data_IF_349536245333
#
_entry.id   IF_349536245333
#
_cell.length_a   1.000
_cell.length_b   1.000
_cell.length_c   1.000
_cell.angle_alpha   90.00
_cell.angle_beta   90.00
_cell.angle_gamma   90.00
#
_symmetry.space_group_name_H-M   'P 1'
#
loop_
_entity.id
_entity.type
_entity.pdbx_description
1 polymer ?
#
# COMPACT_ATOMS: atom_id res chain seq x y z
N UNK A 1 -10.70 -22.27 -20.78
CA UNK A 1 -9.66 -21.31 -21.44
C UNK A 1 -10.40 -20.18 -22.84
N UNK A 2 -10.98 -20.98 -24.04
CA UNK A 2 -11.19 -20.14 -24.94
C UNK A 2 -12.30 -18.94 -25.21
N UNK A 3 -13.23 -18.85 -23.72
CA UNK A 3 -14.02 -18.12 -23.63
C UNK A 3 -13.92 -16.82 -23.17
N UNK A 4 -12.38 -17.01 -22.45
CA UNK A 4 -11.75 -15.39 -21.87
C UNK A 4 -10.70 -14.92 -22.98
N UNK A 5 -10.28 -15.52 -23.97
CA UNK A 5 -10.10 -15.19 -25.33
C UNK A 5 -10.76 -14.59 -26.41
N UNK A 6 -12.30 -14.42 -25.86
CA UNK A 6 -12.90 -14.14 -27.32
C UNK A 6 -13.11 -12.60 -26.44
N UNK A 7 -12.81 -12.59 -25.22
CA UNK A 7 -13.20 -11.18 -24.21
C UNK A 7 -12.36 -9.83 -25.39
N UNK A 8 -13.48 -8.41 -25.99
CA UNK A 8 -13.14 -7.56 -26.40
C UNK A 8 -11.98 -6.73 -25.89
N UNK A 9 -11.34 -5.65 -26.18
CA UNK A 9 -10.52 -4.90 -25.22
C UNK A 9 -11.28 -3.71 -24.99
N UNK A 10 -12.66 -3.39 -25.65
CA UNK A 10 -12.98 -2.75 -24.57
C UNK A 10 -13.64 -2.64 -23.64
N UNK A 11 -14.27 -4.27 -23.64
CA UNK A 11 -14.88 -5.01 -22.48
C UNK A 11 -13.61 -5.50 -21.18
N UNK A 12 -12.69 -5.58 -21.52
CA UNK A 12 -11.79 -6.26 -20.51
C UNK A 12 -10.63 -4.19 -20.30
N UNK A 13 -11.19 -3.16 -21.17
CA UNK A 13 -10.46 -1.90 -20.40
C UNK A 13 -11.44 -1.38 -19.58
N UNK A 14 -12.89 -1.84 -19.27
CA UNK A 14 -13.98 -1.42 -18.53
C UNK A 14 -13.82 -2.02 -17.34
N UNK A 15 -13.05 -2.98 -17.18
CA UNK A 15 -13.45 -4.08 -16.01
C UNK A 15 -11.96 -4.77 -16.15
N UNK A 16 -10.74 -3.66 -15.19
CA UNK A 16 -9.59 -4.08 -14.72
C UNK A 16 -9.05 -5.28 -13.99
N UNK A 17 -10.53 -5.64 -13.20
CA UNK A 17 -10.28 -6.85 -12.08
C UNK A 17 -10.30 -8.16 -13.78
N UNK A 18 -11.48 -8.05 -14.20
CA UNK A 18 -11.71 -8.85 -14.89
C UNK A 18 -10.47 -9.12 -16.06
N UNK A 19 -9.69 -7.86 -16.45
CA UNK A 19 -8.23 -8.24 -17.32
C UNK A 19 -6.99 -8.54 -16.31
N UNK A 20 -6.61 -8.10 -15.33
CA UNK A 20 -5.99 -8.58 -14.20
C UNK A 20 -5.86 -10.42 -14.14
N UNK A 21 -6.97 -10.30 -13.57
CA UNK A 21 -7.39 -12.24 -13.07
C UNK A 21 -7.34 -12.80 -14.22
N UNK A 22 -8.02 -12.72 -15.58
CA UNK A 22 -7.45 -13.11 -17.11
C UNK A 22 -6.93 -12.88 -17.38
N UNK A 23 -5.48 -12.20 -17.61
CA UNK A 23 -3.90 -12.24 -17.49
C UNK A 23 -3.29 -12.87 -17.07
N UNK A 24 -3.45 -13.52 -15.62
CA UNK A 24 -2.71 -13.72 -14.88
C UNK A 24 -3.35 -15.71 -15.15
N UNK A 25 -4.45 -15.83 -15.53
CA UNK A 25 -5.01 -17.41 -15.76
C UNK A 25 -4.10 -17.46 -17.45
N UNK A 26 -4.10 -16.83 -18.00
CA UNK A 26 -3.50 -17.07 -19.50
C UNK A 26 -2.42 -16.99 -19.19
N UNK A 27 -1.35 -15.83 -18.35
CA UNK A 27 -0.18 -16.28 -18.42
C UNK A 27 0.40 -17.67 -17.66
N UNK A 28 -0.12 -18.28 -16.77
CA UNK A 28 -0.37 -19.24 -15.73
C UNK A 28 -0.69 -20.67 -17.27
N UNK A 29 -1.23 -20.54 -17.95
CA UNK A 29 -1.29 -21.67 -19.07
C UNK A 29 -0.71 -21.66 -20.40
N UNK A 30 0.20 -20.81 -19.97
CA UNK A 30 1.18 -20.35 -21.47
C UNK A 30 0.66 -19.96 -22.40
N UNK A 31 -0.65 -19.42 -22.88
CA UNK A 31 -1.59 -19.05 -23.48
C UNK A 31 -1.33 -18.45 -24.84
N UNK A 32 -1.31 -18.57 -25.93
CA UNK A 32 -0.58 -17.20 -26.98
C UNK A 32 -1.51 -15.81 -26.85
N UNK A 33 -2.29 -15.69 -26.38
CA UNK A 33 -2.76 -14.48 -26.04
C UNK A 33 -1.99 -13.69 -24.54
N UNK A 34 -1.33 -14.34 -23.84
CA UNK A 34 -0.94 -13.68 -22.80
C UNK A 34 -0.33 -12.11 -22.99
N UNK A 35 0.59 -12.53 -24.06
CA UNK A 35 1.32 -11.24 -24.46
C UNK A 35 0.15 -9.95 -24.70
N UNK A 36 -0.66 -10.20 -25.68
CA UNK A 36 -2.19 -9.28 -26.08
C UNK A 36 -2.92 -8.66 -23.87
N UNK A 37 -2.84 -9.42 -23.42
CA UNK A 37 -3.64 -9.00 -21.98
C UNK A 37 -2.66 -8.23 -21.03
N UNK A 38 -0.95 -8.86 -21.39
CA UNK A 38 -0.40 -7.95 -19.92
C UNK A 38 -0.10 -6.59 -20.78
N UNK A 39 0.19 -6.36 -21.99
CA UNK A 39 0.36 -5.24 -23.01
C UNK A 39 -0.72 -4.28 -22.32
N UNK A 40 -1.91 -4.90 -22.19
CA UNK A 40 -3.08 -4.25 -21.99
C UNK A 40 -3.00 -3.43 -20.32
N UNK A 41 -2.67 -4.42 -19.79
CA UNK A 41 -2.89 -4.59 -17.67
C UNK A 41 -1.79 -3.73 -17.79
N UNK A 42 -0.11 -3.44 -18.76
CA UNK A 42 0.36 -2.63 -18.36
C UNK A 42 0.15 -1.41 -18.71
N UNK A 43 -0.74 -0.92 -19.25
CA UNK A 43 -1.23 0.78 -19.84
C UNK A 43 -2.33 0.85 -19.39
N UNK A 44 -3.00 0.19 -18.29
CA UNK A 44 -4.18 0.60 -17.14
C UNK A 44 -3.61 0.58 -15.76
N UNK A 45 -1.99 0.81 -15.56
CA UNK A 45 -1.24 0.91 -14.42
C UNK A 45 -1.97 2.45 -13.92
N UNK A 46 -1.92 2.36 -12.90
CA UNK A 46 -1.62 3.44 -12.13
C UNK A 46 -0.38 3.94 -11.60
N UNK A 47 0.80 4.86 -11.77
CA UNK A 47 1.74 4.97 -11.19
C UNK A 47 1.81 6.73 -10.30
N UNK A 48 2.29 6.64 -9.12
CA UNK A 48 2.43 7.59 -8.29
C UNK A 48 3.77 7.77 -8.29
N UNK A 49 4.65 7.77 -8.96
CA UNK A 49 6.25 8.27 -8.57
C UNK A 49 6.71 6.64 -7.50
N UNK A 50 6.94 5.51 -7.59
CA UNK A 50 7.21 4.52 -7.17
C UNK A 50 6.20 3.36 -6.39
N UNK A 51 4.93 3.46 -6.75
CA UNK A 51 3.65 2.45 -6.73
C UNK A 51 2.84 2.31 -7.70
N UNK A 52 2.57 1.22 -8.13
CA UNK A 52 2.03 0.78 -8.94
C UNK A 52 0.92 0.13 -8.84
N UNK A 53 -0.89 0.42 -9.14
CA UNK A 53 -1.63 0.25 -8.42
C UNK A 53 -2.76 0.01 -10.13
N UNK A 54 -4.08 -1.02 -9.77
CA UNK A 54 -4.99 -0.47 -10.72
C UNK A 54 -6.15 -0.21 -9.79
N UNK A 55 -7.10 0.46 -10.25
CA UNK A 55 -8.23 1.08 -9.66
C UNK A 55 -9.24 0.24 -10.35
N UNK A 56 -10.66 -0.05 -9.82
CA UNK A 56 -11.43 -0.44 -10.03
C UNK A 56 -12.59 0.72 -10.83
N UNK A 57 -13.82 0.12 -11.74
CA UNK A 57 -14.54 1.21 -11.78
C UNK A 57 -15.22 2.20 -10.88
N UNK A 58 -15.32 2.15 -10.01
CA UNK A 58 -15.11 2.83 -8.91
C UNK A 58 -14.55 4.08 -8.92
N UNK A 59 -13.06 3.86 -9.19
CA UNK A 59 -12.47 5.32 -8.69
C UNK A 59 -11.53 5.59 -7.62
N UNK A 60 -11.41 4.52 -7.12
CA UNK A 60 -11.29 4.81 -5.77
C UNK A 60 -10.68 3.48 -4.58
N UNK A 61 -9.94 4.00 -3.85
CA UNK A 61 -9.17 2.54 -3.45
C UNK A 61 -9.94 1.60 -2.53
N UNK A 62 -10.32 0.71 -3.18
CA UNK A 62 -11.70 -0.22 -2.27
C UNK A 62 -11.13 -1.81 -2.13
N UNK A 63 -11.86 -2.98 -1.69
CA UNK A 63 -11.49 -4.40 -1.42
C UNK A 63 -11.15 -4.56 -2.67
N UNK A 64 -12.05 -4.74 -3.74
CA UNK A 64 -11.76 -4.92 -5.19
C UNK A 64 -10.02 -4.43 -5.56
N UNK A 65 -10.12 -3.38 -5.81
CA UNK A 65 -8.52 -2.44 -5.76
C UNK A 65 -7.41 -2.88 -5.64
N UNK A 66 -7.50 -3.81 -4.14
CA UNK A 66 -6.77 -4.66 -3.58
C UNK A 66 -6.56 -5.72 -4.35
N UNK A 67 -7.34 -6.84 -4.15
CA UNK A 67 -7.40 -7.90 -5.15
C UNK A 67 -7.46 -7.74 -6.16
N UNK A 68 -7.61 -6.55 -7.35
CA UNK A 68 -7.45 -6.54 -8.33
C UNK A 68 -6.01 -6.42 -8.53
N UNK A 69 -4.98 -5.13 -7.69
CA UNK A 69 -3.54 -5.24 -7.70
C UNK A 69 -2.99 -6.33 -7.40
N UNK A 70 -3.45 -7.32 -6.48
CA UNK A 70 -2.89 -8.48 -6.34
C UNK A 70 -2.69 -9.45 -7.24
N UNK A 71 -4.06 -9.84 -8.10
CA UNK A 71 -3.86 -10.45 -9.52
C UNK A 71 -3.01 -9.75 -10.35
N UNK A 72 -2.67 -8.40 -10.36
CA UNK A 72 -1.73 -7.79 -11.43
C UNK A 72 -0.85 -8.48 -10.76
N UNK A 73 0.04 -8.23 -9.67
CA UNK A 73 1.13 -9.07 -9.43
C UNK A 73 1.31 -9.96 -10.02
N UNK A 74 0.74 -10.92 -9.04
CA UNK A 74 0.66 -12.09 -9.83
C UNK A 74 0.74 -12.67 -11.39
N UNK A 75 0.37 -11.70 -12.16
CA UNK A 75 0.41 -11.66 -13.50
C UNK A 75 1.74 -11.28 -14.29
N UNK A 76 2.26 -10.40 -13.47
CA UNK A 76 3.27 -9.73 -13.81
C UNK A 76 4.68 -10.64 -13.29
N UNK A 77 4.28 -11.30 -12.48
CA UNK A 77 5.63 -12.37 -12.11
C UNK A 77 5.96 -13.56 -13.69
N UNK A 78 4.45 -13.96 -13.53
CA UNK A 78 4.86 -14.85 -14.93
C UNK A 78 5.70 -14.07 -15.99
N UNK A 79 5.87 -12.99 -16.01
CA UNK A 79 6.62 -12.17 -17.07
C UNK A 79 8.26 -11.63 -16.97
N UNK A 80 8.19 -12.39 -15.48
CA UNK A 80 9.65 -11.13 -14.95
C UNK A 80 9.93 -10.24 -14.98
N UNK A 81 8.94 -9.36 -14.51
CA UNK A 81 8.64 -8.16 -14.55
C UNK A 81 8.88 -7.68 -13.43
N UNK A 82 10.09 -7.77 -12.83
CA UNK A 82 10.64 -7.58 -11.79
C UNK A 82 10.37 -6.17 -11.12
N UNK A 83 10.96 -5.32 -12.09
CA UNK A 83 10.73 -3.68 -11.89
C UNK A 83 9.51 -3.29 -11.45
N UNK A 84 8.69 -3.35 -12.40
CA UNK A 84 7.22 -3.50 -11.68
C UNK A 84 6.30 -4.00 -10.67
N UNK A 85 6.96 -5.32 -10.45
CA UNK A 85 6.23 -6.36 -9.34
C UNK A 85 6.83 -5.61 -7.85
N UNK A 86 8.03 -4.97 -8.38
CA UNK A 86 8.65 -4.05 -6.52
C UNK A 86 7.60 -2.68 -6.61
N UNK A 87 7.13 -1.92 -7.30
CA UNK A 87 6.65 -0.98 -7.15
C UNK A 87 4.94 -1.65 -6.76
N UNK A 88 4.14 -2.89 -6.90
CA UNK A 88 3.18 -3.40 -6.88
C UNK A 88 3.30 -3.83 -5.43
N UNK A 89 4.34 -4.33 -5.00
CA UNK A 89 4.62 -4.44 -3.59
C UNK A 89 4.63 -3.73 -2.86
N UNK A 90 5.21 -2.81 -3.14
CA UNK A 90 4.89 -1.06 -2.38
C UNK A 90 3.75 -0.97 -2.65
N UNK A 91 3.26 -0.50 -3.22
CA UNK A 91 1.75 0.06 -2.93
C UNK A 91 0.73 -0.96 -2.21
N UNK A 92 0.40 -2.50 -2.50
CA UNK A 92 -0.23 -3.47 -1.67
C UNK A 92 0.26 -3.54 -0.02
N UNK A 93 1.57 -3.10 0.55
CA UNK A 93 2.21 -3.27 1.39
C UNK A 93 1.38 -1.61 2.14
N UNK A 94 1.61 -0.57 1.33
CA UNK A 94 0.93 0.75 2.18
C UNK A 94 -0.75 0.44 2.33
N UNK A 95 -1.52 -0.41 1.53
CA UNK A 95 -2.68 -0.61 2.29
C UNK A 95 -3.03 -1.37 3.02
N UNK A 96 -2.06 -2.16 4.04
CA UNK A 96 -1.87 -2.86 5.17
C UNK A 96 -2.34 -2.25 6.17
N UNK A 97 -3.53 -2.96 7.37
CA UNK A 97 -3.94 -1.94 8.35
C UNK A 97 -3.36 -2.07 9.37
N UNK A 98 -3.36 -1.72 10.23
CA UNK A 98 -2.74 -1.45 11.63
C UNK A 98 -3.24 -3.19 12.47
N UNK A 99 -4.00 -3.59 11.73
CA UNK A 99 -4.38 -5.19 12.15
C UNK A 99 -3.62 -6.26 11.55
N UNK A 100 -2.72 -5.69 10.68
CA UNK A 100 -1.40 -6.64 9.43
C UNK A 100 -2.54 -7.34 8.11
N UNK A 101 -4.17 -7.06 8.03
CA UNK A 101 -4.82 -7.38 7.20
C UNK A 101 -5.29 -6.06 6.12
N UNK A 102 -5.75 -6.09 4.94
CA UNK A 102 -6.29 -5.90 4.29
C UNK A 102 -7.48 -5.31 4.74
N UNK A 103 -8.80 -4.66 3.78
CA UNK A 103 -9.90 -4.58 4.25
C UNK A 103 -10.97 -5.40 4.33
N UNK A 104 -11.05 -6.71 3.74
CA UNK A 104 -11.71 -7.71 3.49
C UNK A 104 -11.22 -9.28 3.77
N UNK A 105 -11.55 -10.60 3.94
CA UNK A 105 -10.81 -11.66 4.04
C UNK A 105 -10.62 -11.99 2.56
N UNK A 106 -11.28 -11.58 1.35
CA UNK A 106 -11.26 -12.33 0.02
C UNK A 106 -9.93 -11.43 -0.09
N UNK A 107 -9.78 -10.09 -0.48
CA UNK A 107 -8.88 -9.24 -0.86
C UNK A 107 -7.58 -9.37 0.41
N UNK A 108 -7.40 -9.81 1.72
CA UNK A 108 -6.15 -10.00 1.87
C UNK A 108 -5.93 -11.44 2.01
N UNK A 109 -6.42 -12.68 1.43
CA UNK A 109 -6.06 -13.34 0.57
C UNK A 109 -5.05 -13.62 -0.25
N UNK A 110 -5.92 -12.52 -1.29
CA UNK A 110 -5.12 -12.75 -2.74
C UNK A 110 -3.85 -12.12 -2.61
N UNK A 111 -3.90 -10.77 -1.53
CA UNK A 111 -3.13 -9.65 -1.57
C UNK A 111 -2.05 -10.97 -0.84
N UNK A 112 -2.05 -11.44 0.26
CA UNK A 112 -0.39 -12.26 0.71
C UNK A 112 -0.17 -13.34 -0.02
N UNK A 113 -1.14 -14.30 -0.97
CA UNK A 113 -0.62 -15.08 -1.87
C UNK A 113 0.44 -14.48 -2.85
N UNK A 114 -0.01 -13.53 -3.61
CA UNK A 114 0.78 -12.30 -4.74
C UNK A 114 1.97 -12.04 -3.88
N UNK A 115 2.01 -11.07 -2.69
CA UNK A 115 3.07 -10.67 -1.91
C UNK A 115 4.03 -12.20 -1.70
N UNK A 116 3.63 -13.08 -1.06
CA UNK A 116 4.11 -14.23 -0.93
C UNK A 116 5.01 -14.83 -1.81
N UNK A 117 4.24 -15.03 -2.96
CA UNK A 117 5.00 -14.81 -4.67
C UNK A 117 5.95 -14.69 -5.02
N UNK A 118 5.99 -13.21 -4.54
CA UNK A 118 6.66 -11.81 -5.05
C UNK A 118 8.29 -12.32 -4.43
N UNK A 119 7.88 -12.09 -2.77
CA UNK A 119 9.21 -12.61 -2.19
C UNK A 119 9.83 -14.41 -2.06
N UNK A 120 9.05 -15.24 -2.58
CA UNK A 120 9.52 -16.56 -3.21
C UNK A 120 10.33 -16.21 -4.25
N UNK A 121 10.18 -15.69 -4.88
CA UNK A 121 10.84 -15.38 -6.21
C UNK A 121 11.91 -14.72 -6.12
N UNK A 122 12.04 -13.33 -5.62
CA UNK A 122 12.99 -13.04 -5.40
C UNK A 122 13.37 -13.09 -3.66
N UNK A 123 13.47 -13.79 -3.60
CA UNK A 123 14.35 -14.24 -2.11
C UNK A 123 15.55 -14.35 -1.83
N UNK A 124 16.45 -13.37 -1.27
CA UNK A 124 17.80 -13.67 -1.26
C UNK A 124 18.13 -14.15 0.33
N UNK A 125 18.89 -14.96 0.31
CA UNK A 125 18.87 -15.62 1.54
C UNK A 125 19.91 -15.08 2.40
N UNK A 126 20.52 -13.98 2.19
CA UNK A 126 21.54 -13.15 3.70
C UNK A 126 20.46 -12.01 3.92
N UNK A 127 20.21 -11.82 4.83
CA UNK A 127 19.08 -10.59 5.14
C UNK A 127 20.26 -9.98 6.10
N UNK A 128 20.63 -8.63 5.87
CA UNK A 128 21.57 -7.83 7.32
C UNK A 128 20.98 -6.58 7.11
N UNK A 129 20.44 -5.60 7.83
CA UNK A 129 19.74 -4.51 7.15
C UNK A 129 19.96 -3.83 8.55
N UNK A 130 20.47 -2.33 8.47
CA UNK A 130 20.71 -2.07 9.19
C UNK A 130 19.65 -0.68 9.33
N UNK A 131 18.72 -0.35 9.86
CA UNK A 131 17.78 0.48 9.79
C UNK A 131 18.21 1.98 11.28
N UNK A 132 18.30 2.85 10.71
CA UNK A 132 18.21 4.36 11.59
C UNK A 132 17.42 5.30 11.53
N UNK A 133 16.84 5.20 12.42
CA UNK A 133 15.75 6.20 12.65
C UNK A 133 15.95 7.46 13.42
N UNK A 134 15.97 8.87 13.00
CA UNK A 134 16.38 9.77 13.64
C UNK A 134 15.30 10.82 13.57
N UNK A 135 15.25 11.78 14.58
CA UNK A 135 14.56 13.29 13.96
C UNK A 135 14.99 14.29 13.34
N UNK A 136 14.24 15.12 12.71
CA UNK A 136 14.70 15.59 12.02
C UNK A 136 15.86 16.54 12.07
N UNK A 137 15.63 17.10 13.78
CA UNK A 137 17.35 17.88 14.12
C UNK A 137 18.49 16.66 14.48
N UNK A 138 17.98 15.36 14.20
CA UNK A 138 18.92 14.50 15.05
C UNK A 138 19.09 14.36 15.92
N UNK A 139 18.84 14.93 16.97
CA UNK A 139 18.82 14.97 18.48
C UNK A 139 18.70 13.37 18.88
N UNK A 140 17.64 12.96 18.46
CA UNK A 140 16.72 11.54 18.81
C UNK A 140 17.62 10.76 18.03
N UNK A 141 18.23 9.46 17.80
CA UNK A 141 18.53 8.56 17.10
C UNK A 141 17.94 7.34 17.62
N UNK A 142 17.19 6.14 16.66
CA UNK A 142 17.72 4.46 17.16
C UNK A 142 17.94 3.66 16.27
N UNK A 143 18.65 2.86 16.40
CA UNK A 143 19.34 1.72 15.58
C UNK A 143 18.14 0.71 15.56
N UNK A 144 18.51 0.14 14.94
CA UNK A 144 17.49 -1.18 14.74
C UNK A 144 18.25 -2.29 13.20
N UNK A 145 18.70 -3.40 14.02
CA UNK A 145 19.48 -4.32 12.82
C UNK A 145 17.96 -5.50 12.87
N UNK A 146 18.31 -5.84 11.57
CA UNK A 146 16.96 -6.72 10.85
C UNK A 146 18.20 -8.04 10.27
N UNK A 147 18.86 -9.31 10.68
CA UNK A 147 19.10 -9.95 10.37
C UNK A 147 18.33 -11.28 10.12
N UNK A 148 19.04 -12.21 9.54
CA UNK A 148 18.18 -14.19 9.84
C UNK A 148 17.97 -14.26 11.24
N UNK A 149 19.07 -13.80 11.91
CA UNK A 149 18.91 -14.25 13.86
C UNK A 149 17.93 -13.71 14.89
N UNK A 150 17.87 -12.41 13.88
CA UNK A 150 16.50 -11.46 14.54
C UNK A 150 15.14 -11.30 13.95
N UNK A 151 14.98 -12.09 12.52
CA UNK A 151 13.78 -11.80 11.71
C UNK A 151 12.67 -11.74 12.02
N UNK A 152 12.38 -12.76 13.39
CA UNK A 152 11.48 -13.19 14.04
C UNK A 152 11.14 -12.27 14.83
N UNK A 153 11.66 -10.79 15.71
CA UNK A 153 11.52 -10.60 16.84
C UNK A 153 10.92 -9.39 16.57
N UNK A 154 9.70 -9.08 17.29
CA UNK A 154 8.85 -8.13 17.18
C UNK A 154 9.97 -6.83 18.04
N UNK A 155 9.73 -5.36 17.12
CA UNK A 155 10.49 -4.69 17.39
C UNK A 155 9.27 -3.94 18.62
N UNK A 156 9.75 -3.16 19.98
CA UNK A 156 8.40 -2.99 20.75
C UNK A 156 8.26 -1.51 19.97
N UNK A 157 7.15 -0.99 20.34
CA UNK A 157 6.98 0.31 19.86
C UNK A 157 7.79 1.38 20.92
N UNK A 158 8.51 2.61 19.26
CA UNK A 158 9.34 3.15 20.01
C UNK A 158 8.95 4.48 20.34
N UNK A 159 9.14 5.55 21.64
CA UNK A 159 8.73 6.64 22.43
C UNK A 159 9.69 7.87 20.95
N UNK A 160 8.86 8.21 20.14
CA UNK A 160 9.53 9.06 19.59
C UNK A 160 9.22 10.40 19.64
N UNK A 161 10.33 11.00 19.83
CA UNK A 161 9.75 12.83 20.27
C UNK A 161 8.21 13.72 19.39
N UNK A 162 7.74 13.94 20.13
CA UNK A 162 7.08 15.26 19.56
C UNK A 162 6.83 15.77 18.32
N UNK A 163 6.11 16.41 17.24
CA UNK A 163 6.11 17.03 16.61
C UNK A 163 7.34 17.17 15.86
N UNK A 164 8.13 16.09 15.04
CA UNK A 164 9.01 16.42 14.16
C UNK A 164 9.27 15.31 13.08
N UNK A 165 9.44 15.80 12.19
CA UNK A 165 9.90 14.83 10.65
C UNK A 165 10.79 13.83 11.20
N UNK A 166 10.50 12.58 11.04
CA UNK A 166 11.28 11.33 10.78
C UNK A 166 12.26 10.53 9.86
N UNK A 167 13.73 10.81 10.04
CA UNK A 167 14.78 10.26 8.87
C UNK A 167 14.84 9.31 8.91
N UNK A 168 14.58 8.10 7.89
CA UNK A 168 14.99 6.71 7.90
C UNK A 168 15.75 6.56 6.96
N UNK A 169 17.06 5.78 7.67
CA UNK A 169 17.79 5.38 6.39
C UNK A 169 17.82 3.94 6.74
N UNK A 170 18.21 3.00 5.76
CA UNK A 170 18.33 1.84 5.68
C UNK A 170 19.55 1.23 5.10
N UNK A 171 20.90 0.81 5.74
CA UNK A 171 21.77 0.10 4.70
C UNK A 171 22.21 -1.28 5.17
N UNK A 172 22.74 -1.70 4.54
CA UNK A 172 23.22 -3.24 4.22
C UNK A 172 22.33 -3.90 3.09
N UNK A 173 22.16 -5.44 3.02
CA UNK A 173 21.87 -6.52 2.04
C UNK A 173 20.51 -7.18 2.44
N UNK A 174 19.84 -6.97 1.45
CA UNK A 174 18.67 -7.81 1.87
C UNK A 174 17.50 -7.34 1.47
N UNK A 175 16.18 -7.99 1.43
CA UNK A 175 15.02 -7.12 1.18
C UNK A 175 13.82 -7.49 2.99
N UNK A 176 13.23 -5.76 3.10
CA UNK A 176 12.76 -5.98 4.32
C UNK A 176 11.50 -5.24 4.27
N UNK A 177 10.51 -5.18 4.71
CA UNK A 177 9.12 -4.60 5.05
C UNK A 177 9.54 -4.01 5.98
N UNK A 178 9.35 -2.74 5.76
CA UNK A 178 9.42 -1.85 7.01
C UNK A 178 7.91 -0.92 7.14
N UNK A 179 7.28 -0.93 8.30
CA UNK A 179 5.87 -0.31 8.88
C UNK A 179 6.08 0.45 9.62
N UNK A 180 5.78 1.43 9.44
CA UNK A 180 5.77 2.89 10.78
C UNK A 180 4.10 2.98 11.11
N UNK A 181 3.28 2.20 12.51
CA UNK A 181 2.30 2.27 12.95
C UNK A 181 2.46 3.58 14.14
N UNK A 182 1.77 4.53 13.99
CA UNK A 182 1.85 5.97 14.90
C UNK A 182 0.94 5.81 15.71
N UNK A 183 0.91 5.82 16.91
CA UNK A 183 -0.25 5.68 18.40
C UNK A 183 -0.04 6.93 18.95
N UNK A 184 -0.74 8.00 18.84
CA UNK A 184 -1.15 9.15 19.87
C UNK A 184 -2.51 9.14 20.76
N UNK A 185 -2.30 10.28 22.13
CA UNK A 185 -3.35 10.39 22.73
C UNK A 185 -4.35 11.65 21.94
N UNK A 186 -4.91 11.68 21.57
CA UNK A 186 -5.31 13.59 21.18
C UNK A 186 -6.89 13.36 22.38
N UNK A 187 -6.33 15.00 22.63
CA UNK A 187 -6.88 15.29 24.07
C UNK A 187 -8.88 15.65 22.88
N UNK A 188 -9.60 14.62 24.19
CA UNK A 188 -11.16 15.16 24.09
C UNK A 188 -11.08 16.95 23.58
N UNK A 189 -11.40 17.97 23.53
CA UNK A 189 -12.17 19.39 23.77
C UNK A 189 -13.17 18.90 23.91
N UNK A 190 -13.69 19.32 25.52
CA UNK A 190 -15.06 18.82 25.49
C UNK A 190 -16.17 20.26 25.11
N UNK A 191 -16.28 20.23 24.20
CA UNK A 191 -17.83 21.23 23.47
C UNK A 191 -18.60 22.18 24.95
N UNK A 192 -18.10 21.44 25.77
CA UNK A 192 -19.59 22.77 27.37
C UNK A 192 -19.05 23.51 27.42
N UNK A 193 -18.94 24.83 26.63
CA UNK A 193 -18.76 26.06 27.35
C UNK A 193 -19.25 27.43 26.51
N UNK A 194 -19.88 26.70 25.41
CA UNK A 194 -20.72 27.88 24.24
C UNK A 194 -21.99 27.99 24.16
N UNK A 195 -22.95 27.48 25.28
CA UNK A 195 -23.91 28.23 25.29
C UNK A 195 -24.20 29.26 26.37
N UNK A 196 -24.04 30.40 26.03
CA UNK A 196 -25.13 31.14 27.14
C UNK A 196 -25.83 32.00 25.76
N UNK A 197 -27.03 32.68 26.01
CA UNK A 197 -27.84 33.16 25.26
C UNK A 197 -27.62 34.73 25.17
N UNK A 198 -27.63 35.06 23.97
CA UNK A 198 -26.88 36.27 23.70
C UNK A 198 -27.76 37.26 24.09
N UNK A 199 -27.76 38.35 25.13
CA UNK A 199 -28.60 39.28 25.39
C UNK A 199 -28.13 40.46 24.94
N UNK A 200 -28.92 41.41 24.54
CA UNK A 200 -28.89 42.66 24.67
C UNK A 200 -28.72 43.65 23.79
N UNK A 201 -29.11 43.99 22.62
CA UNK A 201 -28.96 45.17 21.40
C UNK A 201 -29.42 46.42 22.46
N UNK A 202 -27.64 47.27 22.70
CA UNK A 202 -28.39 48.24 22.90
C UNK A 202 -28.18 49.41 22.21
N UNK A 203 -28.87 50.02 21.20
CA UNK A 203 -28.62 50.91 20.27
C UNK A 203 -28.34 52.33 20.13
N UNK A 204 -27.61 53.07 19.37
CA UNK A 204 -26.70 54.13 19.48
C UNK A 204 -27.15 55.01 19.65
N UNK A 205 -26.93 55.84 20.81
CA UNK A 205 -26.61 57.57 20.63
C UNK A 205 -25.93 57.70 19.71
N UNK A 206 -26.51 58.78 19.06
CA UNK A 206 -25.61 60.15 18.18
C UNK A 206 -26.31 61.76 19.13
N UNK A 207 -25.68 62.32 19.22
CA UNK A 207 -25.88 63.43 19.51
C UNK A 207 -25.55 64.39 18.57
N UNK A 208 -26.57 65.11 18.44
CA UNK A 208 -26.60 66.61 17.89
C UNK A 208 -26.49 66.20 16.28
#
# INVERSE_FOLDING_TARGET
MAALEKLSDSTLRANPYLLAISTYALALSNSTNKERFITMLRAMKRDDGGRMYWLTSSGSTSADTIETTAYALLAHLQFDDIISSQKIVAWLTQQVRGSGNWRTTKDSAFAYQAVAAFIARNYIPEVNLKTRIESGDGQWVEIKDLSNQNSYKLIPGLKVPNGDKLKVTVTGIGTGIFTINLFYKEGRRDLSLSNQPSQNQKRNHRDC
#
